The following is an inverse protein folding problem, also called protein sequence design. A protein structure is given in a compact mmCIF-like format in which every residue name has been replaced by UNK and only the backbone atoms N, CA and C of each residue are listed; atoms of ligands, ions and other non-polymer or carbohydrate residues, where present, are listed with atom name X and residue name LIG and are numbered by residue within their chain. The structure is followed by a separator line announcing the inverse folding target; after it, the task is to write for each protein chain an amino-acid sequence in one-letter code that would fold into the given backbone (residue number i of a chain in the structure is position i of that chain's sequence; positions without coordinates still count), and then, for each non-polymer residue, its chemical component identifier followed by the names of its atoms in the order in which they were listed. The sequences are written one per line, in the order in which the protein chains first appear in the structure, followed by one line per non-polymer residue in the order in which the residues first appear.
data_IF_865174249112
#
_entry.id   IF_865174249112
#
_cell.length_a   1.000
_cell.length_b   1.000
_cell.length_c   1.000
_cell.angle_alpha   90.00
_cell.angle_beta   90.00
_cell.angle_gamma   90.00
#
_symmetry.space_group_name_H-M   'P 1'
#
loop_
_entity.id
_entity.type
_entity.pdbx_description
1 polymer ?
#
# COMPACT_ATOMS: atom_id res chain seq x y z
N UNK A 1 8.31 -8.86 0.85
CA UNK A 1 8.55 -7.27 0.73
C UNK A 1 10.37 -7.82 0.96
N UNK A 2 11.00 -7.76 -0.66
CA UNK A 2 12.03 -7.57 -0.65
C UNK A 2 11.91 -6.15 -0.11
N UNK A 3 13.34 -5.77 0.27
CA UNK A 3 13.84 -4.41 0.56
C UNK A 3 14.79 -4.60 -0.51
N UNK A 4 13.96 -3.75 -2.06
CA UNK A 4 15.15 -4.03 -2.90
C UNK A 4 16.45 -1.88 -2.65
N UNK A 5 17.45 -2.24 -3.46
CA UNK A 5 17.87 -1.15 -3.33
C UNK A 5 17.66 -0.07 -3.90
N UNK A 6 17.98 1.35 -3.98
CA UNK A 6 17.48 2.42 -5.32
C UNK A 6 18.48 1.72 -6.54
N UNK A 7 18.42 1.64 -7.52
CA UNK A 7 19.49 1.24 -8.60
C UNK A 7 19.46 1.98 -9.62
N UNK A 8 18.02 3.51 -9.49
CA UNK A 8 18.85 4.30 -10.12
C UNK A 8 19.76 5.13 -9.69
N UNK A 9 20.66 5.92 -10.82
CA UNK A 9 22.02 6.63 -10.11
C UNK A 9 21.38 7.70 -10.00
N UNK A 10 20.64 8.63 -10.79
CA UNK A 10 20.15 9.82 -9.83
C UNK A 10 19.27 9.89 -8.72
N UNK A 11 18.78 9.10 -8.38
CA UNK A 11 18.00 9.24 -6.80
C UNK A 11 18.90 8.65 -5.84
N UNK A 12 20.11 7.79 -6.32
CA UNK A 12 21.25 7.66 -5.57
C UNK A 12 21.83 8.97 -5.19
N UNK A 13 22.16 9.51 -6.37
CA UNK A 13 23.06 10.62 -5.59
C UNK A 13 22.40 12.11 -5.41
N UNK A 14 20.80 12.09 -5.46
CA UNK A 14 19.90 13.08 -4.72
C UNK A 14 19.85 12.57 -3.28
N UNK A 15 20.34 11.36 -2.75
CA UNK A 15 19.95 10.59 -1.37
C UNK A 15 21.75 11.43 -0.54
N UNK A 16 22.89 11.30 -2.04
CA UNK A 16 23.40 11.39 -1.03
C UNK A 16 24.25 13.29 -1.11
N UNK A 17 23.23 14.20 -1.69
CA UNK A 17 23.22 15.80 -1.52
C UNK A 17 22.94 15.56 -0.34
N UNK A 18 21.29 15.42 -0.67
CA UNK A 18 20.46 15.72 0.78
C UNK A 18 21.51 15.47 2.24
N UNK A 19 21.83 14.19 2.14
CA UNK A 19 22.70 14.12 3.12
C UNK A 19 23.61 14.80 3.42
N UNK A 20 24.39 15.44 2.80
CA UNK A 20 26.02 16.49 2.68
C UNK A 20 25.13 17.42 3.46
N UNK A 21 23.94 17.69 2.62
CA UNK A 21 23.35 19.74 2.97
C UNK A 21 23.10 19.08 4.53
N UNK A 22 22.27 17.93 4.54
CA UNK A 22 21.89 17.99 6.34
C UNK A 22 23.56 18.30 7.15
N UNK A 23 24.55 17.49 6.55
CA UNK A 23 25.66 17.72 7.83
C UNK A 23 26.44 18.78 7.57
N UNK A 24 26.18 19.77 6.18
CA UNK A 24 26.84 20.77 6.22
C UNK A 24 26.03 22.02 7.25
N UNK A 25 24.45 22.09 7.10
CA UNK A 25 23.80 22.45 7.39
C UNK A 25 22.68 22.50 8.20
N UNK A 26 22.34 21.62 9.18
CA UNK A 26 21.31 20.83 9.65
C UNK A 26 20.02 21.82 9.62
N UNK A 27 20.16 23.30 10.42
CA UNK A 27 18.47 24.15 10.46
C UNK A 27 18.53 25.00 9.27
N UNK A 28 19.56 25.33 8.20
CA UNK A 28 18.83 25.39 6.76
C UNK A 28 18.09 24.02 5.98
N UNK A 29 18.77 22.84 6.27
CA UNK A 29 17.92 21.62 5.52
C UNK A 29 16.98 21.46 6.45
N UNK A 30 16.14 22.17 7.81
CA UNK A 30 15.37 21.94 8.09
C UNK A 30 14.36 22.72 7.53
N UNK A 31 14.56 24.23 7.59
CA UNK A 31 14.03 24.87 6.74
C UNK A 31 13.67 25.22 5.41
N UNK A 32 14.44 24.47 4.46
CA UNK A 32 14.29 23.88 3.43
C UNK A 32 12.87 23.21 3.44
N UNK A 33 12.64 22.26 4.02
CA UNK A 33 11.83 20.88 4.53
C UNK A 33 10.35 21.48 5.09
N UNK A 34 10.97 22.10 5.85
CA UNK A 34 9.51 22.63 6.93
C UNK A 34 8.12 22.57 5.78
N UNK A 35 8.38 23.30 5.01
CA UNK A 35 6.80 23.33 4.53
C UNK A 35 6.32 21.91 3.53
N UNK A 36 7.02 20.90 3.22
CA UNK A 36 6.57 19.37 2.96
C UNK A 36 6.29 19.02 3.92
N UNK A 37 6.79 18.93 5.35
CA UNK A 37 6.79 18.67 6.67
C UNK A 37 5.74 19.02 7.08
N UNK A 38 4.78 20.20 6.93
CA UNK A 38 3.58 20.48 7.62
C UNK A 38 2.32 20.01 6.49
N UNK A 39 2.60 20.18 5.06
CA UNK A 39 1.85 19.57 4.53
C UNK A 39 1.17 17.81 4.75
N UNK A 40 2.68 17.32 4.98
CA UNK A 40 2.52 16.22 5.47
C UNK A 40 1.54 16.15 6.53
N UNK A 41 2.10 16.28 7.69
CA UNK A 41 1.60 16.15 8.65
C UNK A 41 -0.19 16.61 9.10
N UNK A 42 -0.19 17.99 8.14
CA UNK A 42 -2.25 17.98 7.97
C UNK A 42 -2.87 17.43 7.54
N UNK A 43 -1.87 16.56 6.29
CA UNK A 43 -3.08 15.23 5.33
C UNK A 43 -3.42 14.16 6.47
N UNK A 44 -2.09 13.62 7.50
CA UNK A 44 -2.04 12.83 8.57
C UNK A 44 -3.02 13.55 9.25
N UNK A 45 -3.11 14.24 9.82
CA UNK A 45 -4.32 14.74 10.47
C UNK A 45 -5.67 14.77 10.36
N UNK A 46 -5.78 15.33 9.22
CA UNK A 46 -7.26 14.90 8.07
C UNK A 46 -8.15 13.66 8.07
N UNK A 47 -6.63 12.78 7.63
CA UNK A 47 -7.07 11.60 7.25
C UNK A 47 -7.55 10.48 8.73
N UNK A 48 -6.93 10.71 9.77
CA UNK A 48 -7.10 10.29 11.12
C UNK A 48 -8.47 10.83 11.58
N UNK A 49 -8.58 12.24 10.88
CA UNK A 49 -10.14 12.90 11.52
C UNK A 49 -11.68 11.84 11.28
N UNK A 50 -11.26 11.64 9.68
CA UNK A 50 -11.78 11.21 8.82
C UNK A 50 -12.22 9.76 8.54
N UNK A 51 -10.87 9.05 9.50
CA UNK A 51 -10.81 7.21 9.32
C UNK A 51 -11.81 6.52 9.91
N UNK A 52 -12.70 7.23 10.91
CA UNK A 52 -13.78 6.77 11.74
C UNK A 52 -15.00 6.55 10.70
N UNK A 53 -15.36 7.48 9.53
CA UNK A 53 -16.27 7.77 8.85
C UNK A 53 -16.26 7.02 7.95
N UNK A 54 -14.74 6.24 7.78
CA UNK A 54 -14.84 5.68 6.23
C UNK A 54 -15.85 4.64 5.75
N UNK A 55 -16.24 3.93 4.81
CA UNK A 55 -16.98 3.33 4.71
C UNK A 55 -16.69 2.09 3.61
N UNK A 56 -16.79 0.82 3.84
CA UNK A 56 -16.14 -0.11 2.96
C UNK A 56 -17.85 -0.63 1.82
N UNK A 57 -17.88 -1.12 0.73
CA UNK A 57 -18.72 -1.59 0.41
C UNK A 57 -18.90 -3.51 0.39
N UNK A 58 -20.03 -3.50 0.17
CA UNK A 58 -19.70 -5.27 -0.02
C UNK A 58 -19.12 -5.86 -0.86
N UNK A 59 -18.46 -5.23 -1.70
CA UNK A 59 -18.29 -5.82 -3.11
C UNK A 59 -16.44 -5.61 -2.97
N UNK A 60 -16.19 -4.59 -1.83
CA UNK A 60 -14.90 -4.58 -1.01
C UNK A 60 -13.99 -5.83 -0.59
N UNK A 61 -15.40 -6.39 0.63
CA UNK A 61 -15.25 -7.66 1.22
C UNK A 61 -15.03 -8.45 0.15
N UNK A 62 -15.88 -8.76 -0.14
CA UNK A 62 -15.85 -9.86 -1.75
C UNK A 62 -14.08 -10.16 -1.97
N UNK A 63 -13.90 -8.57 -2.75
CA UNK A 63 -12.52 -8.51 -3.02
C UNK A 63 -11.16 -8.79 -2.04
N UNK A 64 -11.74 -8.32 -1.04
CA UNK A 64 -11.07 -8.62 -0.15
C UNK A 64 -10.84 -10.16 0.26
N UNK A 65 -11.35 -11.03 0.44
CA UNK A 65 -11.86 -12.40 0.69
C UNK A 65 -11.40 -13.43 -0.71
N UNK A 66 -11.96 -12.84 -1.80
CA UNK A 66 -11.20 -13.73 -2.99
C UNK A 66 -9.49 -13.54 -3.03
N UNK A 67 -8.93 -12.38 -2.91
CA UNK A 67 -7.65 -12.58 -2.73
C UNK A 67 -6.63 -13.00 -1.79
N UNK A 68 -7.38 -13.33 -0.64
CA UNK A 68 -6.62 -14.14 0.65
C UNK A 68 -7.14 -15.75 0.01
N UNK A 69 -8.59 -15.95 -0.53
CA UNK A 69 -8.52 -17.10 -0.75
C UNK A 69 -7.57 -17.75 -2.28
N UNK A 70 -7.47 -17.03 -3.40
CA UNK A 70 -6.71 -17.14 -4.50
C UNK A 70 -5.06 -17.30 -3.64
N UNK A 71 -4.21 -16.56 -2.78
CA UNK A 71 -3.16 -16.31 -2.34
C UNK A 71 -2.86 -17.86 -1.66
N UNK A 72 -3.94 -18.53 -1.04
CA UNK A 72 -3.39 -19.73 0.31
C UNK A 72 -3.33 -19.11 1.42
N UNK A 73 -3.48 -17.32 1.93
CA UNK A 73 -3.43 -17.02 2.98
C UNK A 73 -3.97 -17.76 4.27
N UNK A 74 -3.84 -18.01 5.23
CA UNK A 74 -4.30 -18.23 6.13
C UNK A 74 -4.87 -17.70 7.34
N UNK A 75 -6.03 -17.31 7.90
CA UNK A 75 -6.97 -16.89 8.95
C UNK A 75 -7.75 -15.29 8.39
N UNK A 76 -8.67 -15.21 9.17
CA UNK A 76 -9.26 -13.89 8.79
C UNK A 76 -8.36 -12.06 8.90
N UNK A 77 -7.30 -12.79 9.74
CA UNK A 77 -6.35 -11.82 10.05
C UNK A 77 -5.60 -10.86 8.70
N UNK A 78 -5.62 -11.28 8.05
CA UNK A 78 -5.16 -11.14 6.03
C UNK A 78 -6.01 -10.20 6.06
N UNK A 79 -7.42 -10.85 5.68
CA UNK A 79 -8.73 -9.96 5.39
C UNK A 79 -9.00 -8.49 6.55
N UNK A 80 -9.04 -8.81 7.94
CA UNK A 80 -9.24 -7.11 8.61
C UNK A 80 -7.89 -6.27 8.55
N UNK A 81 -6.73 -7.19 7.99
CA UNK A 81 -5.51 -5.90 8.07
C UNK A 81 -5.86 -5.40 6.70
N UNK A 82 -5.83 -5.68 5.78
CA UNK A 82 -6.26 -5.18 4.58
C UNK A 82 -6.91 -4.34 4.61
N UNK A 83 -8.10 -4.60 5.21
CA UNK A 83 -9.53 -3.67 4.78
C UNK A 83 -9.38 -2.50 5.39
N UNK A 84 -8.51 -2.71 7.01
CA UNK A 84 -8.14 -1.55 8.16
C UNK A 84 -7.07 -0.41 6.42
N UNK A 85 -6.19 -1.05 6.53
CA UNK A 85 -5.17 -0.57 5.63
C UNK A 85 -5.40 0.17 4.20
N UNK A 86 -6.77 -0.24 3.30
CA UNK A 86 -7.48 0.00 2.45
C UNK A 86 -8.38 1.32 2.89
N UNK A 87 -9.19 1.25 3.92
CA UNK A 87 -9.91 2.26 4.83
C UNK A 87 -8.93 3.56 5.18
N UNK A 88 -7.88 3.15 5.62
CA UNK A 88 -6.71 4.48 5.95
C UNK A 88 -6.15 4.74 4.64
N UNK A 89 -6.12 4.03 3.61
CA UNK A 89 -5.39 4.64 2.37
C UNK A 89 -6.52 5.53 1.95
N UNK A 90 -7.69 5.32 1.81
CA UNK A 90 -8.61 6.37 1.48
C UNK A 90 -8.90 7.07 2.23
N UNK A 91 -8.83 6.98 3.34
CA UNK A 91 -8.75 8.24 4.73
C UNK A 91 -7.22 9.36 4.23
N UNK A 92 -6.45 8.67 3.98
CA UNK A 92 -5.00 9.00 3.85
C UNK A 92 -4.83 10.60 2.04
N UNK A 93 -6.20 9.75 0.96
CA UNK A 93 -6.46 10.87 -0.15
C UNK A 93 -7.69 11.48 0.20
N UNK A 94 -7.82 11.53 1.98
CA UNK A 94 -8.63 12.99 1.52
C UNK A 94 -10.60 12.11 1.25
N UNK A 95 -10.31 10.78 1.67
CA UNK A 95 -11.64 9.63 0.88
C UNK A 95 -12.42 9.44 1.77
N UNK A 96 -13.97 9.43 1.78
CA UNK A 96 -14.71 8.76 2.63
C UNK A 96 -15.12 7.42 2.58
N UNK A 97 -14.75 6.90 1.01
CA UNK A 97 -15.39 5.34 0.88
C UNK A 97 -13.79 4.60 0.40
N UNK A 98 -13.34 3.19 0.69
CA UNK A 98 -12.89 2.31 0.20
C UNK A 98 -12.79 1.87 -1.05
N UNK A 99 -12.33 2.14 -1.69
CA UNK A 99 -11.86 1.49 -3.30
C UNK A 99 -11.63 0.59 -3.51
N UNK A 100 -11.32 -0.53 -4.44
CA UNK A 100 -10.80 -1.59 -5.15
C UNK A 100 -9.57 -1.33 -5.30
N UNK A 101 -8.82 -0.51 -5.76
CA UNK A 101 -7.49 -0.04 -6.11
C UNK A 101 -6.85 0.32 -4.49
N UNK A 102 -7.25 0.95 -3.63
CA UNK A 102 -7.09 0.63 -1.94
C UNK A 102 -6.42 -0.62 -1.73
N UNK A 103 -7.76 -1.27 -1.95
CA UNK A 103 -7.49 -2.88 -1.55
C UNK A 103 -6.49 -3.45 -2.37
N UNK A 104 -6.12 -3.01 -3.85
CA UNK A 104 -4.80 -3.94 -4.16
C UNK A 104 -3.89 -3.03 -3.68
N UNK A 105 -3.87 -2.08 -2.93
CA UNK A 105 -2.29 -1.36 -2.24
C UNK A 105 -2.45 -1.93 -1.46
N UNK A 106 -3.03 -2.11 -0.38
CA UNK A 106 -3.68 -2.46 1.04
C UNK A 106 -2.82 -4.21 0.72
N UNK A 107 -3.31 -4.83 0.00
CA UNK A 107 -2.49 -6.52 -0.51
C UNK A 107 -1.05 -6.19 -0.59
N UNK A 108 -0.07 -5.46 -1.21
CA UNK A 108 1.01 -5.22 -1.33
C UNK A 108 1.83 -5.15 0.14
N UNK A 109 1.15 -4.80 1.09
CA UNK A 109 1.63 -4.24 2.21
C UNK A 109 1.17 -5.46 3.24
N UNK A 110 -0.60 -5.87 3.51
CA UNK A 110 -0.62 -7.20 3.88
C UNK A 110 -0.24 -8.55 4.19
N UNK A 111 0.03 -8.99 2.48
CA UNK A 111 0.33 -10.52 1.96
C UNK A 111 1.66 -10.53 1.89
N UNK A 112 2.49 -10.15 1.62
CA UNK A 112 3.92 -10.92 1.39
C UNK A 112 4.35 -11.40 2.62
N UNK A 113 4.16 -10.59 4.00
CA UNK A 113 4.37 -12.05 4.78
C UNK A 113 3.78 -12.99 5.10
N UNK A 114 2.64 -13.02 4.95
CA UNK A 114 1.54 -13.98 5.48
C UNK A 114 1.38 -15.15 4.46
N UNK A 115 1.77 -14.95 3.15
CA UNK A 115 1.97 -16.10 2.27
C UNK A 115 2.87 -17.60 2.85
N UNK A 116 2.00 -18.99 2.63
CA UNK A 116 3.09 -19.57 3.33
C UNK A 116 4.28 -19.81 2.01
N UNK A 117 5.45 -20.15 2.94
CA UNK A 117 6.57 -20.38 2.37
C UNK A 117 6.78 -22.23 1.92
N UNK A 118 7.03 -22.86 0.73
CA UNK A 118 7.21 -23.63 0.41
C UNK A 118 8.63 -23.60 0.30
N UNK A 119 9.65 -24.77 1.24
CA UNK A 119 11.15 -24.91 1.25
C UNK A 119 11.70 -24.48 -0.21
N UNK A 120 12.39 -23.82 -0.49
CA UNK A 120 13.03 -23.80 -2.37
C UNK A 120 11.99 -22.81 -3.51
N UNK A 121 10.64 -22.06 -2.94
CA UNK A 121 9.94 -21.51 -3.66
C UNK A 121 10.58 -19.73 -3.79
N UNK A 122 10.99 -19.38 -4.54
CA UNK A 122 10.54 -18.14 -4.68
C UNK A 122 9.46 -17.21 -4.60
N UNK A 123 8.97 -16.33 -3.87
CA UNK A 123 7.49 -16.01 -3.54
C UNK A 123 7.76 -14.78 -4.20
N UNK A 124 7.66 -14.80 -5.28
CA UNK A 124 6.88 -13.39 -6.28
C UNK A 124 5.57 -13.28 -5.86
N UNK A 125 5.15 -11.98 -5.31
CA UNK A 125 4.23 -11.34 -5.08
C UNK A 125 3.92 -10.97 -6.50
N UNK A 126 3.29 -11.35 -7.14
CA UNK A 126 2.73 -10.58 -8.60
C UNK A 126 1.35 -10.38 -8.50
N UNK A 127 0.94 -9.14 -8.28
CA UNK A 127 -0.66 -8.48 -7.98
C UNK A 127 -1.34 -8.08 -9.48
N UNK A 128 -0.07 -8.32 -10.49
CA UNK A 128 -0.83 -8.21 -11.87
C UNK A 128 -1.85 -9.27 -12.35
N UNK A 129 -1.59 -10.63 -11.84
CA UNK A 129 -2.04 -11.69 -11.86
C UNK A 129 -3.72 -11.77 -11.33
N UNK A 130 -4.01 -10.80 -10.16
CA UNK A 130 -4.84 -10.91 -9.53
C UNK A 130 -6.16 -9.43 -9.93
N UNK A 131 -5.23 -8.76 -10.91
CA UNK A 131 -5.92 -7.72 -11.56
C UNK A 131 -6.72 -8.03 -13.09
N UNK A 132 -5.41 -9.34 -14.09
CA UNK A 132 -5.96 -9.83 -14.76
C UNK A 132 -6.92 -10.98 -15.13
N UNK A 133 -7.54 -11.68 -14.21
CA UNK A 133 -8.34 -12.88 -14.24
C UNK A 133 -9.89 -12.31 -14.70
N UNK A 134 -10.10 -11.48 -13.62
CA UNK A 134 -11.70 -10.71 -13.69
C UNK A 134 -11.76 -10.06 -15.35
N UNK A 135 -10.86 -10.23 -16.07
CA UNK A 135 -11.40 -9.77 -17.77
C UNK A 135 -11.87 -11.07 -18.32
N UNK A 136 -11.13 -12.04 -18.57
CA UNK A 136 -11.63 -13.36 -18.56
C UNK A 136 -12.60 -14.16 -18.25
N UNK A 137 -13.30 -14.06 -17.24
CA UNK A 137 -14.54 -14.94 -16.69
C UNK A 137 -16.14 -14.51 -17.36
N UNK A 138 -15.84 -13.86 -18.19
CA UNK A 138 -17.73 -13.19 -18.21
C UNK A 138 -17.82 -13.85 -20.06
N UNK A 139 -17.29 -15.10 -20.35
CA UNK A 139 -17.24 -15.61 -21.66
C UNK A 139 -17.42 -16.83 -21.52
N UNK A 140 -18.14 -17.61 -21.05
CA UNK A 140 -19.18 -18.69 -21.01
C UNK A 140 -20.01 -19.27 -19.94
N UNK A 141 -21.26 -18.38 -21.00
CA UNK A 141 -22.70 -19.07 -20.77
C UNK A 141 -23.45 -18.58 -21.83
N UNK A 142 -23.59 -19.22 -23.01
CA UNK A 142 -24.64 -19.58 -23.66
C UNK A 142 -24.13 -20.94 -24.71
#
# INVERSE_FOLDING_TARGET
MTLSGEHNTERRMKVLENRLKYENDPEGFFKEYEPRQRDLRERILRARSILRECRYSREILRCIANICIELEVDGHRANITMLKTAMTAAACDGRREATRADVMEAAKFALPHRMQRRPFEEISFDISRIEGEKRGRVKKTL
#
